data_IF_437402541308
#
_entry.id   IF_437402541308
#
_cell.length_a   1.000
_cell.length_b   1.000
_cell.length_c   1.000
_cell.angle_alpha   90.00
_cell.angle_beta   90.00
_cell.angle_gamma   90.00
#
_symmetry.space_group_name_H-M   'P 1'
#
loop_
_entity.id
_entity.type
_entity.pdbx_description
1 polymer ?
#
# COMPACT_ATOMS: atom_id res chain seq x y z
N UNK A 1 9.84 -9.56 2.89
CA UNK A 1 9.82 -11.02 3.15
C UNK A 1 8.37 -11.43 3.66
N UNK A 2 7.21 -10.69 3.70
CA UNK A 2 5.77 -10.80 3.94
C UNK A 2 5.19 -11.91 2.99
N UNK A 3 5.54 -11.96 1.27
CA UNK A 3 4.75 -12.39 0.80
C UNK A 3 4.90 -14.30 0.91
N UNK A 4 5.76 -14.45 1.85
CA UNK A 4 6.46 -16.05 1.57
C UNK A 4 5.93 -16.31 2.69
N UNK A 5 5.62 -15.73 4.08
CA UNK A 5 5.15 -15.87 5.39
C UNK A 5 3.34 -16.15 5.32
N UNK A 6 2.93 -15.60 4.16
CA UNK A 6 1.74 -15.83 3.87
C UNK A 6 0.41 -16.95 4.07
N UNK A 7 1.26 -18.09 3.67
CA UNK A 7 0.41 -19.08 4.14
C UNK A 7 0.10 -20.11 5.48
N UNK A 8 1.76 -19.40 6.42
CA UNK A 8 1.59 -20.26 7.54
C UNK A 8 0.76 -18.86 8.59
N UNK A 9 0.96 -17.74 8.15
CA UNK A 9 -0.04 -16.91 9.17
C UNK A 9 -1.49 -16.80 8.86
N UNK A 10 -1.89 -16.92 7.83
CA UNK A 10 -3.43 -17.64 7.61
C UNK A 10 -4.28 -18.94 7.56
N UNK A 11 -2.84 -19.61 7.74
CA UNK A 11 -3.28 -20.97 8.31
C UNK A 11 -3.43 -21.17 9.72
N UNK A 12 -2.57 -20.07 10.18
CA UNK A 12 -3.30 -19.97 12.25
C UNK A 12 -4.65 -19.44 12.44
N UNK A 13 -4.79 -18.77 11.56
CA UNK A 13 -6.07 -18.08 11.85
C UNK A 13 -7.23 -19.02 11.68
N UNK A 14 -7.09 -20.05 10.50
CA UNK A 14 -7.89 -21.08 10.69
C UNK A 14 -7.78 -22.12 11.79
N UNK A 15 -6.70 -22.59 12.08
CA UNK A 15 -6.23 -23.45 13.44
C UNK A 15 -6.86 -22.80 14.15
N UNK A 16 -6.96 -21.91 14.86
CA UNK A 16 -7.42 -21.20 16.09
C UNK A 16 -9.19 -21.24 15.90
N UNK A 17 -10.27 -21.09 14.82
CA UNK A 17 -10.96 -21.55 14.32
C UNK A 17 -11.21 -22.95 14.69
N UNK A 18 -10.79 -24.33 14.28
CA UNK A 18 -10.60 -25.37 14.63
C UNK A 18 -10.65 -25.63 16.24
N UNK A 19 -9.67 -25.29 16.87
CA UNK A 19 -9.51 -24.80 18.10
C UNK A 19 -10.88 -24.58 19.08
N UNK A 20 -11.49 -23.54 18.65
CA UNK A 20 -12.44 -22.95 19.14
C UNK A 20 -14.19 -24.01 18.84
N UNK A 21 -14.14 -24.70 17.88
CA UNK A 21 -15.07 -25.99 17.97
C UNK A 21 -14.33 -26.95 19.17
N UNK A 22 -13.75 -27.44 19.61
CA UNK A 22 -13.58 -28.08 20.82
C UNK A 22 -14.19 -27.23 22.26
N UNK A 23 -13.90 -26.07 22.41
CA UNK A 23 -14.33 -25.01 23.28
C UNK A 23 -15.95 -25.20 23.56
N UNK A 24 -16.77 -25.91 22.60
CA UNK A 24 -18.48 -25.86 22.45
C UNK A 24 -18.61 -26.76 22.84
N UNK A 25 -19.84 -27.10 23.74
CA UNK A 25 -20.63 -28.15 24.34
C UNK A 25 -20.97 -29.23 23.48
N UNK A 26 -20.78 -30.47 23.47
CA UNK A 26 -21.03 -31.40 22.94
C UNK A 26 -22.44 -31.41 21.71
N UNK A 27 -23.33 -31.25 22.45
CA UNK A 27 -24.78 -30.84 21.78
C UNK A 27 -24.14 -29.91 20.53
N UNK A 28 -23.71 -29.35 20.87
CA UNK A 28 -23.45 -27.96 19.67
C UNK A 28 -22.82 -28.27 18.64
N UNK A 29 -21.22 -28.87 19.58
CA UNK A 29 -20.33 -29.68 18.18
C UNK A 29 -21.12 -30.70 17.38
N UNK A 30 -22.29 -31.57 17.80
CA UNK A 30 -22.98 -32.10 16.89
C UNK A 30 -23.42 -31.40 15.52
N UNK A 31 -24.44 -30.42 16.26
CA UNK A 31 -25.23 -29.30 15.17
C UNK A 31 -23.95 -28.58 13.93
N UNK A 32 -23.07 -28.24 14.72
CA UNK A 32 -21.92 -27.24 13.82
C UNK A 32 -21.38 -28.76 12.70
N UNK A 33 -21.17 -29.72 13.18
CA UNK A 33 -21.07 -31.32 12.23
C UNK A 33 -21.78 -31.36 11.04
N UNK A 34 -23.03 -31.52 11.27
CA UNK A 34 -24.34 -31.60 10.61
C UNK A 34 -24.21 -30.51 10.12
N UNK A 35 -23.36 -28.91 10.01
CA UNK A 35 -23.52 -27.93 9.24
C UNK A 35 -22.21 -28.24 8.17
N UNK A 36 -21.55 -28.92 8.46
CA UNK A 36 -19.93 -29.90 7.50
C UNK A 36 -19.45 -28.43 7.49
N UNK A 37 -18.83 -27.85 8.96
CA UNK A 37 -18.39 -26.62 9.37
C UNK A 37 -16.76 -27.04 8.78
N UNK A 38 -16.51 -28.08 9.47
CA UNK A 38 -14.86 -28.41 9.36
C UNK A 38 -14.30 -28.52 7.71
N UNK A 39 -15.20 -29.48 6.94
CA UNK A 39 -14.83 -29.12 5.37
C UNK A 39 -15.15 -27.62 4.89
N UNK A 40 -15.88 -26.62 5.28
CA UNK A 40 -15.33 -25.42 5.06
C UNK A 40 -14.01 -24.67 5.53
N UNK A 41 -13.81 -25.02 6.95
CA UNK A 41 -11.85 -24.86 6.95
C UNK A 41 -11.37 -25.58 6.35
N UNK A 42 -11.42 -26.70 5.47
CA UNK A 42 -10.37 -27.57 5.03
C UNK A 42 -10.34 -26.84 3.39
N UNK A 43 -11.51 -26.47 2.83
CA UNK A 43 -11.55 -26.04 1.39
C UNK A 43 -10.62 -24.49 1.71
N UNK A 44 -10.95 -24.10 3.11
CA UNK A 44 -10.78 -22.46 3.01
C UNK A 44 -8.68 -22.86 3.41
N UNK A 45 -8.39 -23.63 3.73
CA UNK A 45 -6.82 -24.04 3.84
C UNK A 45 -6.86 -24.28 2.23
N UNK A 46 -6.93 -24.80 1.73
CA UNK A 46 -7.07 -25.36 0.36
C UNK A 46 -6.80 -23.82 -0.79
N UNK A 47 -7.88 -23.42 -0.64
CA UNK A 47 -7.56 -21.95 -1.09
C UNK A 47 -6.65 -20.45 -0.71
N UNK A 48 -6.48 -20.71 0.77
CA UNK A 48 -4.87 -20.55 1.23
C UNK A 48 -3.82 -20.81 0.64
N UNK A 49 -3.85 -22.00 0.38
CA UNK A 49 -2.46 -22.50 -0.66
C UNK A 49 -2.23 -22.13 -1.73
N UNK A 50 -3.72 -22.08 -2.49
CA UNK A 50 -3.66 -21.84 -3.94
C UNK A 50 -3.27 -20.09 -4.03
N UNK A 51 -3.81 -19.34 -3.02
CA UNK A 51 -3.05 -17.70 -2.37
C UNK A 51 -1.69 -17.63 -2.46
N UNK A 52 -1.10 -18.57 -1.94
CA UNK A 52 0.43 -18.36 -1.55
C UNK A 52 1.01 -19.32 -2.56
N UNK A 53 1.28 -19.73 -3.56
CA UNK A 53 1.56 -20.13 -5.11
C UNK A 53 1.06 -19.35 -5.23
N UNK A 54 0.08 -18.55 -5.34
CA UNK A 54 0.19 -17.23 -6.29
C UNK A 54 1.06 -16.09 -6.29
N UNK A 55 0.95 -15.48 -4.60
CA UNK A 55 1.81 -14.86 -4.16
C UNK A 55 3.15 -15.17 -4.17
N UNK A 56 4.14 -16.21 -4.05
CA UNK A 56 5.49 -16.55 -4.13
C UNK A 56 5.81 -16.70 -5.47
N UNK A 57 4.94 -16.54 -6.91
CA UNK A 57 5.41 -16.51 -8.11
C UNK A 57 5.43 -14.80 -8.40
N UNK A 58 4.98 -14.01 -7.81
CA UNK A 58 5.23 -12.69 -7.78
C UNK A 58 6.66 -12.23 -7.18
N UNK A 59 7.28 -13.04 -6.14
CA UNK A 59 8.12 -12.98 -5.70
C UNK A 59 9.70 -14.02 -6.10
N UNK A 60 9.23 -14.21 -7.00
CA UNK A 60 10.02 -15.61 -7.33
C UNK A 60 11.24 -15.00 -7.86
N UNK A 61 11.07 -13.70 -9.08
CA UNK A 61 12.72 -13.01 -9.34
C UNK A 61 12.70 -11.62 -8.86
N UNK A 62 14.07 -11.57 -7.94
CA UNK A 62 13.98 -10.22 -6.85
C UNK A 62 15.17 -9.54 -8.22
N UNK A 63 15.55 -9.50 -8.45
CA UNK A 63 16.34 -8.63 -9.50
C UNK A 63 15.96 -8.01 -10.45
N UNK A 64 14.27 -7.79 -9.96
CA UNK A 64 13.30 -7.14 -10.83
C UNK A 64 13.71 -5.42 -10.63
N UNK A 65 13.99 -5.02 -9.24
CA UNK A 65 14.54 -3.23 -9.09
C UNK A 65 15.60 -3.62 -8.43
N UNK A 66 16.44 -2.96 -9.37
CA UNK A 66 18.41 -3.17 -9.30
C UNK A 66 18.46 -2.76 -7.77
N UNK A 67 19.85 -3.52 -7.69
CA UNK A 67 20.63 -4.03 -6.68
C UNK A 67 20.92 -2.81 -5.76
N UNK A 68 20.73 -1.98 -6.04
CA UNK A 68 20.50 -0.56 -5.09
C UNK A 68 19.22 -0.23 -4.07
N UNK A 69 18.07 -0.96 -4.17
CA UNK A 69 17.29 -0.62 -3.91
C UNK A 69 17.32 -1.64 -2.34
N UNK A 70 17.48 -1.21 -1.22
CA UNK A 70 17.67 -1.59 -0.11
C UNK A 70 16.22 -1.91 0.34
N UNK A 71 15.87 -2.85 0.39
CA UNK A 71 14.29 -3.85 0.64
C UNK A 71 13.71 -3.41 2.24
N UNK A 72 14.73 -3.95 2.92
CA UNK A 72 14.69 -3.78 4.46
C UNK A 72 14.60 -2.25 4.72
N UNK A 73 14.69 -1.45 4.22
CA UNK A 73 14.74 0.06 5.12
C UNK A 73 13.44 0.85 4.66
N UNK A 74 12.54 0.47 3.48
CA UNK A 74 11.50 0.98 3.04
C UNK A 74 10.32 0.05 3.85
N UNK A 75 10.25 -1.26 3.99
CA UNK A 75 9.64 -1.85 4.94
C UNK A 75 9.34 -1.25 6.51
N UNK A 76 10.82 -0.47 6.98
CA UNK A 76 11.01 -0.04 8.03
C UNK A 76 10.57 1.09 8.33
N UNK A 77 10.62 1.97 7.03
CA UNK A 77 9.91 3.09 7.16
C UNK A 77 8.49 3.06 7.45
N UNK A 78 7.61 2.61 6.58
CA UNK A 78 6.76 1.93 6.71
C UNK A 78 6.02 1.54 8.09
N UNK A 79 6.91 0.82 8.83
CA UNK A 79 6.42 0.19 9.81
C UNK A 79 7.04 1.08 11.12
N UNK A 80 8.21 1.63 10.96
CA UNK A 80 8.45 2.93 12.14
C UNK A 80 7.17 4.31 12.23
N UNK A 81 7.28 4.36 10.88
CA UNK A 81 5.90 5.16 11.07
C UNK A 81 4.83 4.59 11.99
N UNK A 82 4.45 3.65 12.39
CA UNK A 82 3.16 3.06 13.15
C UNK A 82 3.40 2.25 14.05
N UNK A 83 4.60 2.24 14.98
CA UNK A 83 4.84 1.60 16.28
C UNK A 83 5.94 2.57 16.99
N UNK A 84 5.83 3.70 17.13
CA UNK A 84 6.25 4.79 18.54
C UNK A 84 5.23 4.09 19.44
N UNK A 85 4.55 3.11 19.52
CA UNK A 85 3.58 2.78 21.05
C UNK A 85 4.01 2.20 21.89
N UNK A 86 5.26 2.58 22.98
CA UNK A 86 5.47 2.02 24.25
C UNK A 86 5.88 3.09 25.02
N UNK A 87 5.84 4.47 25.81
CA UNK A 87 5.66 4.59 27.37
C UNK A 87 6.92 4.96 27.35
N UNK A 88 7.30 6.26 27.70
CA UNK A 88 7.69 6.72 28.71
C UNK A 88 7.53 8.44 29.42
N UNK A 89 6.66 7.97 30.40
CA UNK A 89 6.37 8.94 31.08
C UNK A 89 7.57 10.01 31.85
N UNK A 90 7.42 11.44 31.33
CA UNK A 90 8.15 12.55 31.98
C UNK A 90 7.46 13.54 32.18
N UNK A 91 6.52 13.94 32.94
CA UNK A 91 6.33 15.30 33.81
C UNK A 91 7.40 15.49 33.67
N UNK A 92 6.92 17.12 33.17
CA UNK A 92 7.70 18.37 33.39
C UNK A 92 7.36 19.47 34.36
N UNK A 93 7.66 19.76 35.36
CA UNK A 93 7.87 20.57 36.23
C UNK A 93 8.75 21.35 36.91
N UNK A 94 9.17 22.34 36.54
CA UNK A 94 10.74 23.41 36.17
C UNK A 94 10.35 24.02 37.92
N UNK A 95 11.32 23.83 38.36
CA UNK A 95 11.72 25.50 39.79
C UNK A 95 12.12 24.91 40.81
N UNK A 96 13.43 25.31 41.42
CA UNK A 96 13.80 26.57 42.34
C UNK A 96 14.01 26.02 43.59
N UNK A 97 14.99 25.81 43.83
CA UNK A 97 15.73 26.82 44.95
C UNK A 97 15.50 26.62 47.11
N UNK A 98 16.84 25.82 47.49
CA UNK A 98 17.01 26.70 48.82
C UNK A 98 17.03 25.64 50.28
N UNK A 99 17.94 25.40 50.51
CA UNK A 99 18.63 25.62 52.47
C UNK A 99 17.77 24.36 53.27
N UNK A 100 18.48 23.43 53.89
CA UNK A 100 18.56 23.46 55.53
C UNK A 100 19.00 21.68 55.93
N UNK A 101 19.94 21.96 56.42
CA UNK A 101 20.48 20.90 57.87
C UNK A 101 19.87 19.90 58.71
N UNK A 102 20.51 18.83 59.14
CA UNK A 102 20.45 17.70 60.19
C UNK A 102 20.72 16.63 59.91
N UNK A 103 22.13 16.30 60.51
CA UNK A 103 22.85 15.34 61.42
C UNK A 103 22.16 14.16 61.36
N UNK A 104 23.74 12.95 61.57
CA UNK A 104 23.86 12.30 62.80
C UNK A 104 23.48 10.46 62.08
N UNK A 105 24.10 9.82 61.65
CA UNK A 105 25.29 8.75 62.71
C UNK A 105 25.52 7.51 62.39
N UNK A 106 26.91 8.03 62.82
CA UNK A 106 27.68 6.71 63.33
C UNK A 106 27.35 5.76 62.45
N UNK A 107 28.99 5.36 62.09
CA UNK A 107 30.08 4.10 62.76
C UNK A 107 29.91 2.46 62.63
N UNK A 108 30.77 1.67 62.08
CA UNK A 108 31.38 0.49 62.76
C UNK A 108 32.22 -0.26 61.31
N UNK A 109 33.49 -0.99 61.77
CA UNK A 109 34.28 -1.34 61.29
C UNK A 109 34.83 -2.36 60.51
N UNK A 110 35.54 -1.86 58.98
CA UNK A 110 36.86 -2.25 58.77
C UNK A 110 37.50 -4.28 58.61
N UNK A 111 37.44 -4.25 57.14
CA UNK A 111 38.64 -5.48 57.64
C UNK A 111 39.48 -5.53 56.00
N UNK A 112 40.58 -5.74 55.83
CA UNK A 112 41.70 -4.84 55.36
C UNK A 112 43.10 -6.41 54.66
N UNK A 113 43.22 -6.43 53.34
CA UNK A 113 44.38 -6.59 52.66
C UNK A 113 44.59 -8.34 52.73
N UNK A 114 46.00 -8.73 51.50
CA UNK A 114 46.21 -8.45 50.48
C UNK A 114 46.52 -9.78 49.74
N UNK A 115 46.59 -9.45 48.18
CA UNK A 115 47.78 -9.97 47.98
C UNK A 115 47.92 -10.01 46.28
N UNK A 116 48.24 -9.58 45.26
CA UNK A 116 49.62 -10.19 44.07
C UNK A 116 49.12 -10.89 43.04
N UNK A 117 48.99 -10.70 41.86
CA UNK A 117 49.00 -10.89 40.56
C UNK A 117 50.36 -12.19 40.56
N UNK A 118 50.05 -13.00 39.20
CA UNK A 118 50.04 -12.75 37.72
C UNK A 118 49.60 -13.03 36.46
N UNK A 119 49.44 -12.40 35.67
CA UNK A 119 49.09 -12.93 34.21
C UNK A 119 48.44 -13.95 33.51
N UNK A 120 47.97 -14.65 32.90
CA UNK A 120 47.41 -15.46 31.98
C UNK A 120 46.75 -14.85 30.89
N UNK A 121 47.20 -15.75 29.55
CA UNK A 121 46.75 -15.54 28.11
C UNK A 121 45.35 -15.31 27.86
N UNK A 122 44.75 -14.34 26.98
CA UNK A 122 43.69 -14.65 25.85
C UNK A 122 43.17 -15.86 25.48
N UNK A 123 41.43 -16.24 25.53
CA UNK A 123 41.03 -16.86 25.04
C UNK A 123 39.98 -16.19 23.88
N UNK A 124 39.30 -15.76 22.77
CA UNK A 124 39.16 -15.03 21.98
C UNK A 124 37.62 -15.75 22.50
N UNK A 125 36.24 -15.42 23.00
CA UNK A 125 35.32 -15.61 22.65
C UNK A 125 34.38 -15.97 21.77
N UNK A 126 34.72 -17.38 20.78
CA UNK A 126 34.22 -17.51 19.45
C UNK A 126 32.94 -17.17 19.46
N UNK A 127 32.49 -15.67 18.65
CA UNK A 127 30.86 -15.39 18.23
C UNK A 127 30.44 -16.23 17.33
N UNK A 128 29.40 -16.90 18.26
CA UNK A 128 28.57 -17.91 17.31
C UNK A 128 27.72 -17.14 16.21
N UNK A 129 27.64 -17.64 15.14
CA UNK A 129 26.69 -16.76 14.06
C UNK A 129 25.42 -16.35 14.71
N UNK A 130 25.39 -14.60 14.13
CA UNK A 130 24.70 -14.28 14.83
C UNK A 130 22.99 -14.44 13.78
N UNK A 131 22.19 -15.20 14.75
CA UNK A 131 21.30 -15.65 14.25
C UNK A 131 20.22 -14.73 13.68
N UNK A 132 20.08 -13.72 12.35
CA UNK A 132 19.40 -13.00 12.11
C UNK A 132 17.93 -13.73 12.78
N UNK A 133 16.91 -12.69 13.56
CA UNK A 133 16.15 -12.83 13.97
C UNK A 133 15.17 -13.29 12.70
N UNK A 134 14.65 -14.35 12.64
CA UNK A 134 13.44 -14.63 11.48
C UNK A 134 12.43 -13.26 11.70
N UNK A 135 12.45 -13.16 10.73
CA UNK A 135 10.93 -11.94 10.21
C UNK A 135 9.84 -12.71 10.02
N UNK A 136 9.59 -11.81 10.60
CA UNK A 136 8.14 -12.19 11.12
C UNK A 136 6.95 -10.57 11.03
N UNK A 137 6.01 -11.46 10.00
CA UNK A 137 5.52 -10.22 9.58
C UNK A 137 4.22 -9.49 10.69
N UNK A 138 3.53 -8.15 10.76
CA UNK A 138 3.00 -7.56 11.90
C UNK A 138 1.52 -8.22 11.03
N UNK A 139 0.64 -7.78 12.08
CA UNK A 139 -0.80 -7.70 11.44
C UNK A 139 -1.24 -6.80 10.39
N UNK A 140 -0.75 -5.77 10.16
CA UNK A 140 -0.66 -4.98 9.53
C UNK A 140 -0.05 -4.95 7.79
N UNK A 141 1.19 -6.07 8.29
CA UNK A 141 1.71 -6.45 6.73
C UNK A 141 0.55 -7.07 5.84
N UNK A 142 0.83 -7.75 6.83
CA UNK A 142 -0.82 -9.27 6.22
C UNK A 142 -2.27 -8.38 5.70
N UNK A 143 -2.62 -7.15 6.50
CA UNK A 143 -3.70 -6.82 5.92
C UNK A 143 -3.58 -5.73 4.47
N UNK A 144 -2.17 -5.29 4.20
CA UNK A 144 -1.88 -4.74 2.88
C UNK A 144 -1.70 -5.92 2.18
N UNK A 145 -1.05 -6.75 2.70
CA UNK A 145 -0.98 -8.40 1.23
C UNK A 145 -2.54 -8.43 1.19
N UNK A 146 -3.45 -8.72 2.03
CA UNK A 146 -4.60 -9.01 2.07
C UNK A 146 -5.51 -8.09 0.72
N UNK A 147 -5.73 -6.85 0.83
CA UNK A 147 -5.71 -5.53 0.00
C UNK A 147 -5.39 -5.65 -1.39
N UNK A 148 -4.20 -6.11 -1.52
CA UNK A 148 -3.12 -6.42 -2.89
C UNK A 148 -3.90 -7.39 -3.30
N UNK A 149 -4.47 -8.58 -2.78
CA UNK A 149 -5.63 -9.97 -3.43
C UNK A 149 -6.71 -9.34 -4.09
N UNK A 150 -7.09 -8.28 -3.02
CA UNK A 150 -8.39 -7.29 -3.29
C UNK A 150 -8.59 -6.86 -4.67
N UNK A 151 -7.61 -6.32 -4.30
CA UNK A 151 -6.70 -5.03 -5.86
C UNK A 151 -6.74 -5.49 -6.57
N UNK A 152 -6.05 -6.99 -7.27
CA UNK A 152 -6.25 -7.72 -8.44
C UNK A 152 -7.31 -8.15 -8.58
N UNK A 153 -8.52 -8.12 -7.94
CA UNK A 153 -10.07 -8.12 -8.67
C UNK A 153 -10.63 -6.83 -9.20
N UNK A 154 -10.07 -5.58 -8.55
CA UNK A 154 -10.33 -4.42 -8.71
C UNK A 154 -9.91 -4.25 -10.07
N UNK A 155 -8.85 -4.15 -10.26
CA UNK A 155 -7.88 -3.66 -11.92
C UNK A 155 -7.62 -5.37 -12.88
N UNK A 156 -7.88 -6.12 -12.56
CA UNK A 156 -7.40 -7.38 -13.59
C UNK A 156 -8.38 -8.52 -13.39
N UNK A 157 -9.40 -8.84 -13.09
CA UNK A 157 -10.35 -9.78 -12.65
C UNK A 157 -11.56 -8.75 -13.90
N UNK A 158 -12.74 -10.23 -14.48
CA UNK A 158 -13.90 -9.45 -14.41
C UNK A 158 -15.10 -8.97 -13.90
N UNK A 159 -14.67 -9.54 -12.54
CA UNK A 159 -15.62 -9.24 -11.57
C UNK A 159 -15.39 -7.61 -10.63
N UNK A 160 -14.29 -6.79 -10.98
CA UNK A 160 -13.95 -5.92 -10.62
C UNK A 160 -14.40 -5.11 -12.00
N UNK A 161 -15.35 -5.60 -13.10
CA UNK A 161 -15.43 -4.42 -14.34
C UNK A 161 -16.34 -3.41 -14.01
N UNK A 162 -17.40 -3.64 -13.17
CA UNK A 162 -18.25 -3.03 -12.49
C UNK A 162 -17.57 -1.43 -11.96
N UNK A 163 -16.78 -1.76 -11.04
CA UNK A 163 -16.55 -0.63 -10.72
C UNK A 163 -15.37 -0.21 -11.28
N UNK A 164 -14.71 -0.33 -11.80
CA UNK A 164 -13.87 0.14 -12.86
C UNK A 164 -14.81 1.35 -13.66
N UNK A 165 -15.90 0.35 -14.24
CA UNK A 165 -16.50 1.54 -15.24
C UNK A 165 -16.90 2.31 -14.63
N UNK A 166 -17.48 2.44 -13.24
CA UNK A 166 -17.72 3.70 -11.97
C UNK A 166 -16.64 4.24 -11.75
N UNK A 167 -15.39 4.11 -12.08
CA UNK A 167 -14.30 5.08 -11.12
C UNK A 167 -13.50 5.39 -12.46
N UNK A 168 -12.65 4.37 -13.62
CA UNK A 168 -11.98 4.86 -14.49
C UNK A 168 -12.44 5.32 -15.72
N UNK A 169 -13.72 4.36 -16.25
CA UNK A 169 -14.37 5.52 -17.53
C UNK A 169 -14.72 6.78 -17.21
N UNK A 170 -15.31 6.94 -16.48
CA UNK A 170 -15.43 8.84 -15.97
C UNK A 170 -14.26 9.52 -16.38
N UNK A 171 -13.01 8.95 -15.47
CA UNK A 171 -11.71 10.22 -15.70
C UNK A 171 -11.00 9.40 -17.19
N UNK A 172 -11.36 8.31 -17.76
CA UNK A 172 -11.15 8.30 -19.34
C UNK A 172 -11.80 9.33 -20.41
N UNK A 173 -13.07 9.24 -20.08
CA UNK A 173 -14.50 10.10 -21.51
C UNK A 173 -13.57 11.40 -20.96
N UNK A 174 -13.69 12.12 -19.41
CA UNK A 174 -12.99 13.33 -19.56
C UNK A 174 -11.86 13.24 -19.96
N UNK A 175 -10.41 12.54 -20.34
CA UNK A 175 -9.29 12.90 -20.74
C UNK A 175 -9.51 12.94 -22.56
N UNK A 176 -10.52 12.18 -22.93
CA UNK A 176 -10.92 11.96 -24.21
C UNK A 176 -11.34 13.15 -24.77
N UNK A 177 -12.39 13.69 -23.84
CA UNK A 177 -13.06 14.75 -24.33
C UNK A 177 -12.22 16.60 -24.42
N UNK A 178 -11.34 16.17 -23.22
CA UNK A 178 -10.00 17.44 -23.27
C UNK A 178 -9.08 17.69 -24.65
N UNK A 179 -8.98 16.24 -24.75
CA UNK A 179 -8.07 16.57 -26.02
C UNK A 179 -8.66 15.77 -27.20
N UNK A 180 -10.00 16.23 -27.52
CA UNK A 180 -10.72 15.71 -28.65
C UNK A 180 -10.33 16.14 -30.03
N UNK A 181 -9.67 17.30 -29.96
CA UNK A 181 -9.29 17.92 -31.09
C UNK A 181 -7.49 17.18 -31.07
N UNK A 182 -6.95 16.54 -30.51
CA UNK A 182 -6.01 15.52 -30.41
C UNK A 182 -5.89 14.54 -31.75
N UNK A 183 -5.67 14.35 -32.73
CA UNK A 183 -5.92 13.19 -33.14
C UNK A 183 -5.65 11.66 -33.17
N UNK A 184 -5.92 10.70 -33.10
CA UNK A 184 -5.67 9.47 -32.19
C UNK A 184 -4.04 8.71 -32.74
N UNK A 185 -3.62 9.39 -33.48
CA UNK A 185 -2.43 9.02 -34.17
C UNK A 185 -0.91 10.05 -33.36
N UNK A 186 -2.01 10.64 -33.08
CA UNK A 186 -0.88 12.07 -32.49
C UNK A 186 -1.19 12.06 -30.71
N UNK A 187 -1.96 11.38 -30.21
CA UNK A 187 -2.10 11.14 -28.57
C UNK A 187 -0.46 10.41 -27.57
N UNK A 188 -0.25 9.77 -28.85
CA UNK A 188 1.38 9.32 -28.17
C UNK A 188 2.53 10.23 -27.93
N UNK A 189 2.02 11.89 -27.98
CA UNK A 189 2.93 13.22 -27.72
C UNK A 189 2.37 13.42 -26.41
N UNK A 190 1.01 13.24 -25.91
CA UNK A 190 0.56 13.89 -24.78
C UNK A 190 0.64 12.75 -23.85
N UNK A 191 1.48 13.32 -22.75
CA UNK A 191 1.80 12.85 -21.69
C UNK A 191 0.97 13.27 -20.53
N UNK A 192 0.64 11.68 -19.65
CA UNK A 192 -0.99 11.60 -18.91
C UNK A 192 0.40 10.71 -17.63
N UNK A 193 0.48 11.27 -16.52
CA UNK A 193 0.48 10.66 -15.21
C UNK A 193 -0.64 10.29 -14.08
N UNK A 194 -0.01 9.20 -13.43
CA UNK A 194 -1.09 8.64 -13.00
C UNK A 194 -0.42 8.29 -11.91
N UNK A 195 -0.72 9.24 -10.48
CA UNK A 195 -0.26 8.68 -9.62
C UNK A 195 -1.28 7.66 -8.54
N UNK A 196 -0.14 7.30 -7.89
CA UNK A 196 -1.27 5.85 -6.87
C UNK A 196 -1.67 5.17 -7.79
N UNK A 197 -1.15 4.63 -8.65
CA UNK A 197 -1.53 3.86 -9.86
C UNK A 197 -1.99 2.42 -9.69
N UNK A 198 -1.53 1.71 -8.20
CA UNK A 198 -1.59 0.72 -7.84
C UNK A 198 -1.06 -0.55 -8.43
N UNK A 199 -2.18 -1.30 -8.75
CA UNK A 199 -2.06 -2.59 -10.02
C UNK A 199 -1.27 -1.59 -11.60
N UNK A 200 -2.08 -1.06 -11.59
CA UNK A 200 -1.21 -0.28 -12.93
C UNK A 200 -2.59 -0.04 -13.88
N UNK A 201 -3.74 -0.51 -14.13
CA UNK A 201 -5.16 -0.97 -14.70
C UNK A 201 -5.54 0.58 -15.42
N UNK A 202 -5.07 1.75 -14.78
CA UNK A 202 -5.83 2.69 -15.30
C UNK A 202 -4.76 3.42 -16.14
N UNK A 203 -3.57 3.93 -16.05
CA UNK A 203 -2.23 3.85 -16.73
C UNK A 203 -2.48 3.03 -17.87
N UNK A 204 -2.61 1.19 -17.66
CA UNK A 204 -2.70 0.67 -19.09
C UNK A 204 -4.09 1.23 -19.76
N UNK A 205 -5.21 1.15 -19.23
CA UNK A 205 -6.21 1.60 -19.78
C UNK A 205 -6.14 2.85 -20.76
N UNK A 206 -5.16 4.05 -19.95
CA UNK A 206 -5.22 5.33 -21.06
C UNK A 206 -3.51 5.01 -21.63
N UNK A 207 -2.39 4.35 -21.63
CA UNK A 207 -1.63 3.93 -23.11
C UNK A 207 -2.94 3.23 -23.72
N UNK A 208 -3.32 2.24 -23.66
CA UNK A 208 -4.42 1.75 -24.73
C UNK A 208 -5.17 2.82 -25.53
N UNK A 209 -5.65 3.77 -25.34
CA UNK A 209 -6.38 5.25 -25.59
C UNK A 209 -5.36 5.48 -27.10
N UNK A 210 -4.13 5.34 -26.65
CA UNK A 210 -3.03 5.98 -27.71
C UNK A 210 -2.44 7.11 -26.72
N UNK A 211 -2.52 7.14 -25.60
CA UNK A 211 -1.42 8.50 -24.59
C UNK A 211 -0.24 7.73 -24.66
N UNK A 212 0.81 8.45 -23.92
CA UNK A 212 2.15 8.13 -23.50
C UNK A 212 1.48 8.34 -22.07
N UNK A 213 1.45 7.43 -21.27
CA UNK A 213 1.46 7.05 -20.00
C UNK A 213 2.15 6.31 -18.58
N UNK A 214 2.62 7.21 -17.67
CA UNK A 214 3.24 6.92 -16.75
C UNK A 214 2.55 6.62 -15.61
N UNK A 215 2.58 5.21 -14.49
CA UNK A 215 2.05 5.07 -13.12
C UNK A 215 3.15 5.84 -12.67
N UNK A 216 2.80 6.14 -11.16
CA UNK A 216 3.88 5.88 -10.16
C UNK A 216 2.94 5.25 -9.13
N UNK A 217 3.86 4.74 -7.97
CA UNK A 217 3.58 3.71 -7.07
C UNK A 217 5.05 3.73 -6.26
N UNK A 218 3.92 3.79 -4.89
CA UNK A 218 5.34 3.57 -3.72
C UNK A 218 5.38 2.75 -3.51
N UNK A 219 3.82 2.04 -2.87
CA UNK A 219 4.22 0.99 -2.01
C UNK A 219 4.83 -0.42 -2.84
N UNK A 220 5.43 -1.41 -2.32
CA UNK A 220 6.19 -2.39 -2.51
C UNK A 220 5.61 -3.51 -2.90
N UNK A 221 4.03 -3.76 -2.11
CA UNK A 221 3.25 -4.93 -2.71
C UNK A 221 2.37 -4.16 -3.78
N UNK A 222 1.95 -3.00 -3.96
CA UNK A 222 1.75 -3.28 -5.23
C UNK A 222 2.41 -2.69 -6.48
N UNK A 223 3.67 -2.38 -6.17
CA UNK A 223 4.88 -2.56 -7.41
C UNK A 223 5.73 -3.69 -7.88
N UNK A 224 5.60 -4.85 -6.73
CA UNK A 224 5.26 -6.23 -7.15
C UNK A 224 4.67 -6.99 -8.18
N UNK A 225 3.06 -6.43 -7.19
CA UNK A 225 1.90 -7.19 -7.96
C UNK A 225 1.41 -6.67 -9.03
N UNK A 226 2.19 -5.31 -9.55
CA UNK A 226 1.73 -4.47 -10.75
C UNK A 226 2.62 -4.84 -12.14
N UNK A 227 4.09 -4.81 -11.70
CA UNK A 227 5.17 -5.58 -12.65
C UNK A 227 4.80 -7.07 -12.67
N UNK A 228 4.18 -8.13 -12.06
CA UNK A 228 3.47 -9.30 -11.89
C UNK A 228 2.94 -9.70 -13.17
N UNK A 229 1.94 -8.44 -13.17
CA UNK A 229 0.67 -8.51 -14.00
C UNK A 229 1.40 -8.01 -15.57
N UNK A 230 1.57 -6.67 -15.54
CA UNK A 230 2.02 -6.20 -16.64
C UNK A 230 3.44 -6.88 -17.15
N UNK A 231 4.11 -7.66 -16.64
CA UNK A 231 5.63 -8.06 -17.76
C UNK A 231 5.59 -9.78 -17.48
N UNK A 232 4.65 -10.19 -16.26
CA UNK A 232 5.12 -11.33 -16.10
C UNK A 232 3.65 -12.33 -16.46
N UNK A 233 2.65 -11.39 -16.89
CA UNK A 233 1.67 -12.75 -17.24
C UNK A 233 1.30 -12.40 -18.70
N UNK A 234 1.39 -14.18 -19.89
CA UNK A 234 0.96 -13.92 -20.94
C UNK A 234 -0.59 -14.81 -21.10
N UNK A 235 -1.53 -14.38 -20.45
CA UNK A 235 -2.60 -15.49 -20.43
C UNK A 235 -3.80 -14.77 -20.35
N UNK A 236 -4.81 -14.57 -20.95
CA UNK A 236 -6.20 -14.53 -20.10
C UNK A 236 -6.36 -15.12 -19.21
N UNK A 237 -6.87 -15.01 -17.86
CA UNK A 237 -7.55 -15.75 -16.92
C UNK A 237 -6.34 -16.57 -16.12
N UNK A 238 -5.08 -16.72 -16.78
CA UNK A 238 -3.83 -17.34 -16.33
C UNK A 238 -4.29 -17.51 -14.39
N UNK A 239 -4.05 -16.89 -14.21
CA UNK A 239 -4.01 -17.03 -12.20
C UNK A 239 -5.19 -17.22 -11.97
N UNK A 240 -5.40 -17.66 -10.73
CA UNK A 240 -6.62 -18.06 -9.97
C UNK A 240 -6.28 -17.46 -8.69
N UNK A 241 -6.86 -17.03 -8.11
CA UNK A 241 -7.18 -15.65 -6.54
C UNK A 241 -8.50 -16.83 -5.97
N UNK A 242 -8.08 -16.51 -4.30
CA UNK A 242 -9.65 -16.07 -3.48
C UNK A 242 -9.01 -15.05 -2.77
N UNK A 243 -9.95 -14.26 -2.98
CA UNK A 243 -9.59 -12.81 -1.79
C UNK A 243 -10.22 -12.35 -0.63
N UNK A 244 -11.58 -13.32 -0.89
CA UNK A 244 -12.67 -13.23 0.55
C UNK A 244 -11.93 -14.15 1.40
N UNK A 245 -11.32 -15.50 1.45
CA UNK A 245 -11.48 -16.17 2.03
C UNK A 245 -10.78 -16.09 3.73
N UNK A 246 -10.21 -14.59 3.68
CA UNK A 246 -9.73 -14.06 5.40
C UNK A 246 -11.04 -13.88 6.53
N UNK A 247 -12.25 -13.49 6.22
CA UNK A 247 -13.10 -12.52 6.67
C UNK A 247 -14.52 -13.97 6.73
N UNK A 248 -14.88 -14.15 7.58
CA UNK A 248 -16.37 -15.18 7.44
C UNK A 248 -17.51 -14.60 7.86
N UNK A 249 -17.39 -13.31 8.04
CA UNK A 249 -18.12 -12.38 8.52
C UNK A 249 -18.89 -11.95 7.39
N UNK A 250 -20.33 -11.63 7.40
CA UNK A 250 -21.57 -10.73 6.13
C UNK A 250 -21.43 -11.81 4.86
N UNK A 251 -20.93 -13.11 4.78
CA UNK A 251 -20.95 -14.04 3.88
C UNK A 251 -22.24 -14.71 3.98
N UNK A 252 -22.97 -14.40 2.87
CA UNK A 252 -24.16 -15.23 2.66
C UNK A 252 -24.25 -16.80 2.71
N UNK A 253 -23.48 -17.14 2.14
CA UNK A 253 -23.38 -18.60 1.43
C UNK A 253 -21.51 -18.88 1.61
N UNK A 254 -20.96 -20.05 1.68
CA UNK A 254 -19.93 -20.71 1.43
C UNK A 254 -19.05 -20.29 0.11
N UNK A 255 -19.52 -20.37 -0.71
CA UNK A 255 -19.45 -19.60 -2.37
C UNK A 255 -18.98 -18.08 -2.16
N UNK A 256 -19.46 -17.38 -1.46
CA UNK A 256 -18.74 -15.98 -0.93
C UNK A 256 -17.83 -15.85 -1.17
N UNK A 257 -17.32 -16.86 0.37
CA UNK A 257 -16.17 -17.12 0.94
C UNK A 257 -15.13 -17.52 0.08
N UNK A 258 -15.60 -18.98 -0.82
CA UNK A 258 -14.75 -20.03 -1.22
C UNK A 258 -14.39 -19.40 -3.05
N UNK A 259 -15.36 -18.55 -3.31
CA UNK A 259 -15.25 -18.13 -4.84
C UNK A 259 -13.89 -17.96 -5.50
N UNK A 260 -13.38 -18.72 -6.31
CA UNK A 260 -11.81 -18.27 -7.53
C UNK A 260 -12.39 -17.12 -7.79
N UNK A 261 -11.50 -16.11 -8.48
CA UNK A 261 -11.32 -15.57 -9.41
C UNK A 261 -10.57 -15.44 -10.00
N UNK A 262 -10.36 -15.13 -11.57
CA UNK A 262 -9.53 -15.36 -12.39
C UNK A 262 -9.25 -13.59 -13.10
N UNK A 263 -7.82 -14.07 -13.37
CA UNK A 263 -7.01 -12.64 -13.99
C UNK A 263 -6.00 -13.26 -14.18
N UNK A 264 -5.53 -12.36 -15.53
CA UNK A 264 -6.15 -11.21 -15.63
C UNK A 264 -7.54 -11.21 -16.89
N UNK A 265 -8.65 -10.28 -16.81
CA UNK A 265 -9.34 -10.05 -17.80
C UNK A 265 -9.19 -9.62 -19.22
N UNK A 266 -7.53 -8.97 -19.29
CA UNK A 266 -7.25 -8.38 -20.48
C UNK A 266 -5.83 -8.96 -20.60
N UNK A 267 -4.86 -9.08 -21.44
CA UNK A 267 -3.63 -8.92 -21.44
C UNK A 267 -3.24 -7.96 -21.54
N UNK A 268 -2.45 -7.83 -20.86
CA UNK A 268 -1.31 -6.09 -20.84
C UNK A 268 -0.28 -6.20 -21.53
N UNK A 269 0.00 -7.75 -22.42
CA UNK A 269 1.33 -7.42 -23.34
C UNK A 269 0.21 -6.98 -24.90
N UNK A 270 -1.03 -6.96 -24.90
CA UNK A 270 -2.12 -6.16 -25.78
C UNK A 270 -2.06 -4.97 -26.72
N UNK A 271 -0.78 -4.00 -25.64
CA UNK A 271 -0.26 -2.77 -25.93
C UNK A 271 0.12 -2.19 -27.24
N UNK A 272 -0.27 -1.70 -28.33
CA UNK A 272 0.43 -1.89 -29.82
C UNK A 272 2.04 -1.19 -29.05
N UNK A 273 2.77 -1.82 -29.83
CA UNK A 273 4.23 -1.79 -29.60
C UNK A 273 4.66 -0.14 -29.82
N UNK A 274 5.74 -0.03 -29.08
CA UNK A 274 6.33 1.43 -29.68
C UNK A 274 5.34 2.73 -28.42
N UNK A 275 4.22 2.29 -28.10
CA UNK A 275 3.55 3.20 -26.92
C UNK A 275 4.66 3.51 -25.92
N UNK A 276 4.57 4.86 -25.42
CA UNK A 276 5.15 5.28 -24.18
C UNK A 276 4.73 4.51 -22.99
N UNK A 277 4.43 3.41 -22.17
CA UNK A 277 4.05 3.28 -21.05
C UNK A 277 4.78 2.62 -19.95
N UNK A 278 4.70 3.68 -19.17
CA UNK A 278 5.81 3.11 -17.78
C UNK A 278 5.30 3.07 -16.51
N UNK A 279 6.14 2.89 -15.64
CA UNK A 279 5.94 2.87 -14.34
C UNK A 279 7.12 3.58 -13.09
N UNK A 280 6.94 3.99 -12.57
CA UNK A 280 8.14 4.54 -11.56
C UNK A 280 7.52 4.09 -10.44
N UNK A 281 8.75 3.66 -9.26
CA UNK A 281 8.95 3.59 -8.28
C UNK A 281 8.92 4.78 -7.38
N UNK A 282 8.18 4.87 -6.15
CA UNK A 282 8.19 6.04 -5.53
C UNK A 282 7.37 7.18 -4.94
N UNK A 283 7.61 7.87 -3.72
CA UNK A 283 6.71 9.00 -3.06
C UNK A 283 6.44 9.67 -4.10
N UNK A 284 5.01 10.35 -4.35
CA UNK A 284 4.67 11.19 -5.11
C UNK A 284 5.21 12.33 -5.14
N UNK A 285 5.41 13.21 -3.71
CA UNK A 285 6.18 13.82 -3.41
C UNK A 285 7.74 14.47 -3.78
N UNK A 286 8.17 12.60 -3.09
CA UNK A 286 10.04 12.74 -3.74
C UNK A 286 10.14 13.08 -4.73
N UNK A 287 9.38 12.22 -5.56
CA UNK A 287 9.59 11.47 -7.28
C UNK A 287 9.27 13.16 -8.12
N UNK A 288 8.43 13.85 -8.08
CA UNK A 288 7.61 14.85 -8.69
C UNK A 288 7.47 16.24 -8.02
N UNK A 289 8.33 16.20 -6.78
CA UNK A 289 8.04 17.76 -5.72
C UNK A 289 9.26 18.48 -5.67
N UNK A 290 10.43 17.43 -6.06
CA UNK A 290 12.05 18.32 -5.91
C UNK A 290 12.10 19.22 -7.06
N UNK A 291 13.52 19.52 -6.87
CA UNK A 291 14.25 19.57 -8.29
C UNK A 291 14.12 19.25 -9.35
N UNK A 292 13.57 19.56 -10.33
CA UNK A 292 14.16 17.82 -11.29
C UNK A 292 14.92 17.80 -12.22
N UNK A 293 15.63 16.33 -11.97
CA UNK A 293 16.63 15.89 -13.04
C UNK A 293 16.80 17.01 -14.28
N UNK A 294 18.08 17.80 -14.93
CA UNK A 294 18.44 17.99 -16.02
C UNK A 294 17.77 17.37 -17.03
N UNK A 295 17.97 15.75 -17.21
CA UNK A 295 17.82 14.62 -17.88
C UNK A 295 16.20 14.33 -17.95
N UNK A 296 15.89 14.42 -17.17
CA UNK A 296 14.40 13.98 -17.48
C UNK A 296 13.29 15.00 -16.11
N UNK A 297 13.21 15.97 -16.76
CA UNK A 297 12.28 17.63 -16.51
C UNK A 297 10.88 16.75 -16.09
N UNK A 298 10.39 17.44 -14.63
CA UNK A 298 8.87 17.20 -14.60
C UNK A 298 8.06 18.54 -14.38
N UNK A 299 9.34 19.59 -14.40
CA UNK A 299 7.93 20.67 -14.15
C UNK A 299 7.46 21.16 -15.22
N UNK A 300 6.06 21.62 -15.60
CA UNK A 300 5.58 21.93 -17.20
C UNK A 300 5.58 21.11 -17.98
N UNK A 301 5.73 19.76 -17.99
CA UNK A 301 5.83 18.81 -18.67
C UNK A 301 4.63 17.50 -18.99
N UNK A 302 3.71 17.58 -17.66
CA UNK A 302 2.60 16.48 -17.92
C UNK A 302 1.73 17.49 -18.53
N UNK A 303 0.51 16.84 -19.80
CA UNK A 303 -0.31 17.31 -20.24
C UNK A 303 -1.62 17.05 -19.72
N UNK A 304 -1.87 15.83 -18.36
CA UNK A 304 -2.81 15.66 -17.95
C UNK A 304 -2.20 14.46 -16.54
N UNK A 305 -2.65 14.66 -15.58
CA UNK A 305 -2.46 14.58 -14.25
C UNK A 305 -3.73 13.49 -14.00
N UNK A 306 -3.91 12.33 -13.85
CA UNK A 306 -4.69 11.46 -13.44
C UNK A 306 -4.56 11.43 -12.01
N UNK A 307 -5.93 11.48 -10.98
CA UNK A 307 -5.90 10.88 -9.80
C UNK A 307 -7.00 10.17 -9.28
N UNK A 308 -6.96 8.44 -9.06
CA UNK A 308 -8.48 7.87 -8.38
C UNK A 308 -8.26 7.35 -7.42
N UNK A 309 -8.85 8.15 -6.17
CA UNK A 309 -8.89 7.62 -4.99
C UNK A 309 -7.48 7.35 -4.36
N UNK A 310 -6.78 8.96 -4.64
CA UNK A 310 -5.32 9.12 -4.22
C UNK A 310 -5.06 10.41 -3.48
N UNK A 311 -5.88 11.01 -3.93
CA UNK A 311 -5.28 13.01 -3.17
C UNK A 311 -5.67 12.46 -1.56
N UNK A 312 -6.43 11.64 -1.37
CA UNK A 312 -7.03 11.54 0.72
C UNK A 312 -5.89 10.51 0.90
N UNK A 313 -4.82 9.68 0.16
CA UNK A 313 -3.88 9.47 1.10
C UNK A 313 -2.39 10.54 1.36
N UNK A 314 -3.03 11.98 1.06
CA UNK A 314 -1.72 12.93 1.73
C UNK A 314 -1.69 12.77 3.18
N UNK A 315 -0.42 13.62 3.46
CA UNK A 315 -0.58 13.88 5.15
C UNK A 315 -1.01 15.46 5.03
N UNK A 316 -0.42 16.25 3.49
CA UNK A 316 -0.62 17.25 3.51
C UNK A 316 -1.43 17.33 2.05
N UNK A 317 -2.40 17.33 1.85
CA UNK A 317 -3.08 17.87 0.31
C UNK A 317 -2.69 18.97 0.16
N UNK A 318 -2.04 19.86 0.34
CA UNK A 318 -1.67 21.24 -0.15
C UNK A 318 -0.72 21.43 -0.58
N UNK A 319 0.93 20.43 -0.33
CA UNK A 319 1.32 20.55 -1.41
C UNK A 319 1.33 19.02 -2.16
N UNK A 320 0.26 18.29 -2.15
CA UNK A 320 0.05 17.48 -3.29
C UNK A 320 -0.58 18.21 -4.71
N UNK A 321 -1.66 19.01 -4.12
CA UNK A 321 -2.08 19.91 -5.35
C UNK A 321 -1.08 21.49 -6.01
N UNK A 322 -0.22 21.32 -4.57
CA UNK A 322 1.13 21.96 -5.80
C UNK A 322 2.01 22.09 -6.20
N UNK A 323 2.33 20.64 -6.11
CA UNK A 323 3.02 19.76 -7.00
C UNK A 323 2.22 19.46 -8.20
N UNK A 324 0.81 19.05 -8.32
CA UNK A 324 0.25 18.51 -9.14
C UNK A 324 0.28 19.82 -10.75
N UNK A 325 -0.31 21.05 -9.69
CA UNK A 325 0.01 22.27 -10.60
C UNK A 325 1.44 23.10 -10.81
N UNK A 326 2.47 22.49 -10.51
CA UNK A 326 3.99 23.00 -10.99
C UNK A 326 4.24 22.03 -11.66
N UNK A 327 3.83 21.05 -11.95
CA UNK A 327 4.07 19.50 -13.03
C UNK A 327 3.09 19.69 -14.35
N UNK A 328 2.00 19.98 -14.22
CA UNK A 328 1.23 20.63 -15.37
C UNK A 328 2.08 21.38 -16.07
N UNK A 329 2.04 21.23 -17.77
CA UNK A 329 2.13 22.35 -18.66
C UNK A 329 1.07 23.26 -18.63
N UNK A 330 1.60 24.54 -19.29
CA UNK A 330 0.56 25.67 -19.41
C UNK A 330 -0.77 24.65 -19.95
N UNK A 331 -1.89 24.75 -20.01
CA UNK A 331 -2.95 24.26 -20.61
C UNK A 331 -3.38 23.47 -20.30
N UNK A 332 -2.55 22.45 -19.46
CA UNK A 332 -2.62 20.87 -18.97
C UNK A 332 -3.85 20.71 -17.64
N UNK A 333 -4.18 19.41 -17.71
CA UNK A 333 -5.78 19.27 -17.41
C UNK A 333 -5.21 18.52 -16.15
N UNK A 334 -5.67 18.56 -14.66
CA UNK A 334 -6.00 17.96 -13.52
C UNK A 334 -7.56 17.02 -13.19
N UNK A 335 -7.57 15.46 -13.35
CA UNK A 335 -8.85 14.80 -13.26
C UNK A 335 -8.73 13.97 -12.21
N UNK A 336 -9.63 14.35 -11.37
CA UNK A 336 -9.41 13.54 -9.80
C UNK A 336 -10.87 12.81 -9.79
N UNK A 337 -10.40 11.83 -9.49
CA UNK A 337 -11.95 10.65 -8.93
C UNK A 337 -11.78 10.30 -7.73
N UNK A 338 -12.65 10.24 -6.99
CA UNK A 338 -12.05 9.61 -5.50
C UNK A 338 -13.53 9.87 -4.58
N UNK A 339 -13.23 9.39 -3.29
CA UNK A 339 -13.45 10.07 -1.88
C UNK A 339 -12.77 11.34 -1.34
N UNK A 340 -13.24 11.50 -0.22
CA UNK A 340 -12.26 12.27 1.27
C UNK A 340 -11.93 11.35 2.01
N UNK A 341 -11.41 10.41 1.87
CA UNK A 341 -11.38 9.25 3.50
C UNK A 341 -9.69 9.21 3.30
N UNK A 342 -9.19 10.58 4.24
CA UNK A 342 -8.34 11.01 4.52
C UNK A 342 -7.17 9.76 5.53
N UNK A 343 -6.38 9.29 4.80
CA UNK A 343 -5.71 7.87 5.50
C UNK A 343 -4.98 8.14 6.40
N UNK A 344 -4.73 9.57 6.78
CA UNK A 344 -3.93 9.62 8.24
C UNK A 344 -5.05 10.10 9.27
N UNK A 345 -6.37 10.52 9.20
CA UNK A 345 -7.14 10.72 10.09
C UNK A 345 -7.35 10.06 11.95
N UNK A 346 -7.17 10.71 12.66
CA UNK A 346 -7.25 9.90 13.67
C UNK A 346 -5.73 9.04 13.98
N UNK A 347 -4.76 9.26 13.54
CA UNK A 347 -3.81 8.25 13.24
C UNK A 347 -3.16 8.51 15.10
N UNK A 348 -2.57 7.74 15.53
CA UNK A 348 -1.63 7.07 16.66
C UNK A 348 -0.38 7.86 16.74
N UNK A 349 0.20 7.78 15.54
CA UNK A 349 1.54 8.06 15.31
C UNK A 349 1.89 9.57 15.31
N UNK A 350 1.35 10.49 15.42
CA UNK A 350 1.50 11.64 15.69
C UNK A 350 2.19 12.50 13.83
N UNK A 351 1.67 11.77 13.00
CA UNK A 351 1.75 12.12 10.98
C UNK A 351 1.15 12.63 11.71
N UNK A 352 1.40 14.28 10.58
CA UNK A 352 0.56 15.27 10.04
C UNK A 352 -0.46 14.76 9.35
N UNK A 353 -1.94 15.48 9.49
CA UNK A 353 -3.04 15.03 8.78
C UNK A 353 -3.83 16.10 8.49
N UNK A 354 -4.23 16.77 7.36
CA UNK A 354 -5.05 18.11 6.99
C UNK A 354 -6.25 17.74 5.92
N UNK A 355 -7.17 17.12 7.31
CA UNK A 355 -8.76 17.09 6.20
C UNK A 355 -9.09 17.96 5.94
N UNK A 356 -9.64 18.52 4.66
CA UNK A 356 -10.23 19.28 3.71
C UNK A 356 -11.68 18.60 3.57
N UNK A 357 -12.98 18.87 3.92
CA UNK A 357 -14.20 19.01 2.76
C UNK A 357 -13.88 19.12 1.47
N UNK A 358 -14.92 18.87 1.06
CA UNK A 358 -15.03 18.76 -0.88
C UNK A 358 -14.73 20.57 -1.22
N UNK A 359 -15.94 20.98 -0.70
CA UNK A 359 -15.54 22.71 -0.64
C UNK A 359 -14.18 23.27 -0.56
N UNK A 360 -13.56 22.86 0.53
CA UNK A 360 -12.36 23.39 1.04
C UNK A 360 -11.36 23.03 -0.25
N UNK A 361 -11.62 21.73 -0.70
CA UNK A 361 -10.46 21.26 -1.97
C UNK A 361 -10.56 22.30 -2.68
N UNK A 362 -11.83 22.18 -3.30
CA UNK A 362 -12.23 23.33 -4.87
C UNK A 362 -11.45 24.94 -4.47
N UNK A 363 -11.91 25.15 -3.11
CA UNK A 363 -11.27 26.67 -2.68
C UNK A 363 -9.91 26.70 -3.06
N UNK A 364 -9.05 25.41 -2.49
CA UNK A 364 -7.66 24.91 -2.02
C UNK A 364 -6.77 25.35 -3.70
N UNK A 365 -7.87 24.45 -4.52
CA UNK A 365 -7.30 24.19 -5.70
C UNK A 365 -7.69 25.93 -6.21
N UNK A 366 -8.23 26.09 -6.37
CA UNK A 366 -8.13 27.92 -6.86
C UNK A 366 -7.39 28.58 -6.38
N UNK A 367 -7.12 28.80 -5.30
CA UNK A 367 -6.49 29.40 -4.30
C UNK A 367 -4.71 28.82 -4.98
N UNK A 368 -4.26 27.84 -5.30
CA UNK A 368 -3.08 27.57 -6.29
C UNK A 368 -2.98 27.99 -7.46
N UNK A 369 -4.30 28.04 -8.49
CA UNK A 369 -4.00 28.33 -9.18
C UNK A 369 -5.02 27.52 -10.67
N UNK A 370 -5.52 27.00 -10.33
CA UNK A 370 -6.75 25.91 -11.10
C UNK A 370 -8.04 26.86 -11.39
N UNK A 371 -8.37 26.18 -12.69
CA UNK A 371 -9.45 26.32 -13.06
C UNK A 371 -10.48 25.83 -12.74
N UNK A 372 -11.36 25.35 -12.12
CA UNK A 372 -12.09 24.54 -11.84
C UNK A 372 -13.50 24.27 -13.39
N UNK A 373 -13.21 23.28 -14.13
CA UNK A 373 -14.34 23.38 -15.29
C UNK A 373 -15.57 22.40 -14.83
N UNK A 374 -16.74 22.83 -13.89
CA UNK A 374 -17.70 21.50 -13.26
C UNK A 374 -18.44 20.62 -14.12
N UNK A 375 -18.27 19.58 -14.20
CA UNK A 375 -19.30 18.76 -14.31
C UNK A 375 -19.44 17.74 -12.81
N UNK A 376 -20.17 18.16 -11.66
CA UNK A 376 -20.10 16.85 -11.10
C UNK A 376 -21.33 16.03 -11.30
N UNK A 377 -20.90 14.55 -11.24
CA UNK A 377 -21.83 13.60 -11.05
C UNK A 377 -21.30 13.09 -9.62
N UNK A 378 -22.14 12.80 -8.73
CA UNK A 378 -22.84 12.47 -7.33
C UNK A 378 -22.72 10.82 -7.50
N UNK A 379 -21.92 9.86 -8.34
CA UNK A 379 -22.05 8.41 -7.81
C UNK A 379 -21.23 8.08 -6.92
N UNK A 380 -21.80 7.44 -5.11
CA UNK A 380 -21.37 6.61 -4.92
C UNK A 380 -20.61 7.13 -3.82
N UNK A 381 -20.81 8.87 -3.54
CA UNK A 381 -19.85 9.60 -2.59
C UNK A 381 -18.77 9.72 -3.54
N UNK A 382 -18.41 9.58 -4.89
CA UNK A 382 -17.46 10.20 -5.09
C UNK A 382 -17.47 11.41 -6.37
N UNK A 383 -16.17 12.53 -6.88
CA UNK A 383 -16.21 13.31 -6.88
C UNK A 383 -15.40 13.12 -8.15
N UNK A 384 -16.14 13.62 -9.83
CA UNK A 384 -14.94 13.80 -10.43
C UNK A 384 -14.95 15.39 -10.43
N UNK A 385 -13.67 15.72 -9.87
CA UNK A 385 -12.84 17.36 -10.40
C UNK A 385 -12.36 16.81 -11.62
N UNK A 386 -12.34 18.09 -12.20
CA UNK A 386 -12.13 18.84 -13.73
C UNK A 386 -11.07 20.31 -13.64
#
# INVERSE_FOLDING_TARGET
MTFRSYARYAISANNRRRKDIFRLPRADIELIRGLRYREKLENVDRAILENAHFLLRIVENPEMFGHDVDYEQYDNDEVEQGDRGKGKNQDGSAHTHEHGHGHDHAAGPSHSHPHSQPHGHSHPRSHGPNRQKEFRPSESDMDKLRSTLKQFVRDWSVEGKSERDACYEPIKQALLEYFKEVQPENRSRTRVLVPGVGLGRLAFDVAQLGFACQGNEFSHYMLLGSYFMLNQTTEINQHRIYPYIHTFSNASSRQDILRPILIPDVLPSSLPAGLPFSLVAGDFEEVYGGESDPEEPQHGLWDAVLTCFFIDTAKNIVNYLRIIHKILAPGGVWINLGPLLWHWENNTSGDMSIELDLEEVKELARAIGFEISVRNFLFWGLWLLI
#
